data_IF_673228324223
#
_entry.id   IF_673228324223
#
_cell.length_a   1.000
_cell.length_b   1.000
_cell.length_c   1.000
_cell.angle_alpha   90.00
_cell.angle_beta   90.00
_cell.angle_gamma   90.00
#
_symmetry.space_group_name_H-M   'P 1'
#
loop_
_entity.id
_entity.type
_entity.pdbx_description
1 polymer ?
#
# COMPACT_ATOMS: atom_id res chain seq x y z
N UNK A 1 -23.82 40.77 -5.59
CA UNK A 1 -22.42 41.94 -5.74
C UNK A 1 -22.46 41.22 -3.88
N UNK A 2 -21.33 40.94 -3.53
CA UNK A 2 -20.33 41.26 -2.72
C UNK A 2 -18.97 40.36 -2.75
N UNK A 3 -18.27 40.41 -2.57
CA UNK A 3 -16.64 39.44 -2.65
C UNK A 3 -16.31 39.14 -1.91
N UNK A 4 -15.69 37.66 -2.36
CA UNK A 4 -14.92 36.90 -1.26
C UNK A 4 -13.63 37.32 -1.24
N UNK A 5 -13.09 37.68 -0.36
CA UNK A 5 -11.87 37.75 0.03
C UNK A 5 -11.12 36.79 0.12
N UNK A 6 -10.17 36.30 -0.29
CA UNK A 6 -8.91 35.46 -0.19
C UNK A 6 -7.71 35.85 0.66
N UNK A 7 -7.95 35.23 1.92
CA UNK A 7 -6.49 35.70 3.11
C UNK A 7 -5.85 34.88 2.93
N UNK A 8 -4.70 34.01 1.89
CA UNK A 8 -3.51 33.41 1.97
C UNK A 8 -2.64 33.77 2.74
N UNK A 9 -2.88 33.42 4.21
CA UNK A 9 -1.57 33.25 5.21
C UNK A 9 -0.44 32.20 4.44
N UNK A 10 0.69 32.90 3.87
CA UNK A 10 2.10 31.75 3.85
C UNK A 10 2.52 31.91 5.10
N UNK A 11 2.61 30.79 5.49
CA UNK A 11 3.23 30.12 6.54
C UNK A 11 4.76 29.61 6.20
N UNK A 12 5.85 30.53 5.75
CA UNK A 12 7.38 30.01 5.42
C UNK A 12 7.49 29.20 7.00
N UNK A 13 7.76 27.99 6.80
CA UNK A 13 8.97 26.71 7.56
C UNK A 13 10.28 27.28 7.13
N UNK A 14 11.14 27.59 7.86
CA UNK A 14 12.36 27.61 7.43
C UNK A 14 13.11 26.36 8.11
N UNK A 15 13.75 25.34 7.02
CA UNK A 15 14.40 24.29 7.33
C UNK A 15 15.81 24.99 7.36
N UNK A 16 16.47 23.87 9.10
CA UNK A 16 17.89 24.07 9.58
C UNK A 16 18.71 23.29 8.35
N UNK A 17 19.29 23.44 8.00
CA UNK A 17 20.67 22.62 7.77
C UNK A 17 21.58 22.80 8.53
N UNK A 18 21.83 21.28 8.85
CA UNK A 18 22.95 20.90 9.96
C UNK A 18 24.49 20.04 8.39
N UNK A 19 25.28 20.80 8.55
CA UNK A 19 26.30 20.48 7.65
C UNK A 19 27.89 21.71 8.17
N UNK A 20 28.75 19.99 8.67
CA UNK A 20 29.96 20.47 8.55
C UNK A 20 30.34 20.78 10.43
N UNK A 21 30.94 19.32 10.91
CA UNK A 21 32.09 19.42 11.75
C UNK A 21 33.62 18.52 11.38
N UNK A 22 34.52 19.28 10.63
CA UNK A 22 35.62 19.10 10.54
C UNK A 22 36.58 20.24 11.15
N UNK A 23 37.33 20.27 11.64
CA UNK A 23 38.72 20.76 11.88
C UNK A 23 38.80 20.97 13.48
N UNK A 24 39.27 19.88 14.39
CA UNK A 24 40.78 20.14 15.11
C UNK A 24 41.62 19.17 15.36
N UNK A 25 42.98 19.09 15.11
CA UNK A 25 44.39 20.50 15.44
C UNK A 25 45.51 19.76 14.62
N UNK A 26 45.73 20.63 14.11
CA UNK A 26 47.25 20.42 13.42
C UNK A 26 48.16 21.77 14.62
N UNK A 27 49.57 20.97 14.31
CA UNK A 27 50.60 21.39 14.74
C UNK A 27 51.02 22.08 16.16
N UNK A 28 52.13 22.03 16.81
CA UNK A 28 53.31 21.94 17.03
C UNK A 28 53.92 21.53 18.07
N UNK A 29 55.07 21.15 18.02
CA UNK A 29 56.12 21.44 19.08
C UNK A 29 57.23 20.49 18.26
N UNK A 30 58.64 21.14 18.13
CA UNK A 30 59.83 20.83 18.11
C UNK A 30 60.38 20.48 19.68
N UNK A 31 61.54 19.81 19.62
CA UNK A 31 62.68 19.93 20.60
C UNK A 31 63.34 18.57 20.76
N UNK A 32 64.86 18.92 19.42
CA UNK A 32 66.21 18.87 20.28
C UNK A 32 66.61 17.78 20.78
N UNK A 33 67.70 16.74 20.55
CA UNK A 33 69.13 17.44 19.94
C UNK A 33 69.68 16.11 21.29
N UNK A 34 70.15 15.74 20.77
CA UNK A 34 71.95 14.76 21.49
C UNK A 34 72.36 14.87 23.06
N UNK A 35 72.57 13.72 23.57
CA UNK A 35 73.29 13.69 24.08
C UNK A 35 74.48 12.32 24.32
N UNK A 36 75.60 12.39 24.06
CA UNK A 36 76.91 12.47 24.93
C UNK A 36 76.78 10.93 25.37
N UNK A 37 78.31 10.48 24.49
CA UNK A 37 79.64 10.31 25.35
C UNK A 37 79.85 8.94 25.98
N UNK A 38 80.33 7.77 26.21
CA UNK A 38 82.21 8.18 25.46
C UNK A 38 82.54 6.41 26.01
N UNK A 39 83.40 6.31 24.74
CA UNK A 39 84.90 5.30 25.55
C UNK A 39 84.41 3.95 24.92
N UNK A 40 85.40 3.26 24.24
CA UNK A 40 87.17 3.70 24.01
C UNK A 40 87.89 2.67 23.21
N UNK A 41 88.44 2.48 22.53
CA UNK A 41 89.90 1.86 22.17
C UNK A 41 89.74 0.69 20.92
N UNK A 42 90.39 0.41 19.86
CA UNK A 42 91.64 0.06 18.99
C UNK A 42 91.29 -1.31 19.09
N UNK A 43 91.67 -2.21 18.45
CA UNK A 43 92.73 -2.51 16.99
C UNK A 43 91.85 -3.17 16.09
N UNK A 44 92.79 -3.46 14.21
CA UNK A 44 92.13 -3.79 13.32
C UNK A 44 92.67 -4.95 12.84
N UNK A 45 92.00 -5.57 11.82
CA UNK A 45 92.32 -5.69 10.63
C UNK A 45 91.54 -6.71 9.81
N UNK A 46 91.62 -5.97 8.55
CA UNK A 46 90.33 -6.34 7.28
C UNK A 46 90.10 -7.62 6.55
N UNK A 47 89.16 -7.74 6.37
CA UNK A 47 89.02 -8.67 5.31
C UNK A 47 87.38 -8.42 4.58
N UNK A 48 87.18 -7.80 3.51
CA UNK A 48 86.55 -7.18 2.40
C UNK A 48 85.04 -7.78 2.42
N UNK A 49 84.10 -6.94 2.57
CA UNK A 49 82.66 -7.39 2.26
C UNK A 49 82.03 -6.42 1.25
N UNK A 50 81.68 -7.19 0.31
CA UNK A 50 81.21 -6.97 -0.65
C UNK A 50 79.55 -5.72 -0.40
N UNK A 51 79.35 -4.35 -0.64
CA UNK A 51 78.22 -3.71 -0.48
C UNK A 51 76.57 -4.01 -1.27
N UNK A 52 76.17 -5.62 -0.45
CA UNK A 52 74.98 -5.63 -1.30
C UNK A 52 74.01 -4.60 -0.33
N UNK A 53 73.65 -3.90 -0.84
CA UNK A 53 72.37 -3.15 -1.18
C UNK A 53 71.41 -3.99 -1.42
N UNK A 54 70.49 -4.22 0.17
CA UNK A 54 69.38 -4.61 0.31
C UNK A 54 68.46 -3.79 -0.33
N UNK A 55 67.90 -3.52 -1.15
CA UNK A 55 66.47 -3.13 -1.06
C UNK A 55 65.49 -3.54 0.12
N UNK A 56 64.50 -3.09 0.65
CA UNK A 56 64.08 -4.35 1.28
C UNK A 56 62.84 -4.95 0.28
N UNK A 57 62.84 -6.08 0.28
CA UNK A 57 61.92 -7.29 -0.43
C UNK A 57 60.46 -6.84 0.54
N UNK A 58 59.55 -6.15 -0.14
CA UNK A 58 58.55 -6.62 0.26
C UNK A 58 57.95 -7.18 -0.05
N UNK A 59 57.93 -8.61 0.24
CA UNK A 59 57.10 -9.93 -0.45
C UNK A 59 55.52 -9.30 0.27
N UNK A 60 54.75 -8.81 -0.30
CA UNK A 60 53.57 -8.40 0.04
C UNK A 60 53.00 -10.15 0.12
N UNK A 61 52.18 -10.20 1.50
CA UNK A 61 51.36 -11.19 1.89
C UNK A 61 50.10 -11.45 0.99
N UNK A 62 50.47 -11.42 -0.52
CA UNK A 62 49.42 -11.58 -1.70
C UNK A 62 48.19 -12.58 -0.87
N UNK A 63 48.98 -13.97 -0.04
CA UNK A 63 47.85 -15.02 0.73
C UNK A 63 47.19 -14.72 1.91
N UNK A 64 47.83 -13.62 1.86
CA UNK A 64 47.17 -13.41 3.74
C UNK A 64 45.84 -11.82 3.49
N UNK A 65 46.49 -11.05 1.94
CA UNK A 65 45.00 -10.33 1.79
C UNK A 65 43.79 -11.07 1.31
N UNK A 66 44.87 -12.30 0.61
CA UNK A 66 43.43 -12.97 -0.60
C UNK A 66 42.28 -13.59 0.37
N UNK A 67 43.20 -14.15 2.08
CA UNK A 67 42.40 -14.73 2.67
C UNK A 67 41.25 -14.22 3.49
N UNK A 68 41.66 -12.76 3.79
CA UNK A 68 41.23 -11.31 4.57
C UNK A 68 40.35 -11.40 3.32
N UNK A 69 40.02 -11.05 2.39
CA UNK A 69 39.18 -10.70 1.38
C UNK A 69 38.22 -11.52 0.98
N UNK A 70 38.46 -12.96 0.91
CA UNK A 70 36.95 -14.04 1.40
C UNK A 70 36.54 -13.97 2.37
N UNK A 71 37.67 -13.74 3.66
CA UNK A 71 36.70 -14.05 4.86
C UNK A 71 35.16 -13.03 5.17
N UNK A 72 35.99 -11.50 4.48
CA UNK A 72 35.20 -10.80 4.48
C UNK A 72 33.90 -10.17 3.59
N UNK A 73 34.27 -11.34 2.36
CA UNK A 73 32.83 -11.78 1.47
C UNK A 73 32.39 -12.94 2.20
N UNK A 74 32.69 -14.04 2.66
CA UNK A 74 31.47 -14.77 3.61
C UNK A 74 31.12 -14.16 4.55
N UNK A 75 31.42 -13.36 4.97
CA UNK A 75 30.86 -12.16 6.32
C UNK A 75 29.87 -11.53 5.83
N UNK A 76 29.98 -10.65 4.84
CA UNK A 76 28.62 -9.95 4.00
C UNK A 76 27.96 -10.65 3.36
N UNK A 77 28.03 -12.19 2.91
CA UNK A 77 27.28 -12.72 2.50
C UNK A 77 26.27 -13.31 3.43
N UNK A 78 26.83 -13.93 4.50
CA UNK A 78 26.22 -14.43 5.50
C UNK A 78 25.23 -13.54 6.14
N UNK A 79 25.67 -12.39 6.64
CA UNK A 79 25.09 -10.91 6.99
C UNK A 79 23.61 -10.56 5.87
N UNK A 80 24.26 -11.02 4.39
CA UNK A 80 22.82 -10.60 3.68
C UNK A 80 21.51 -11.49 3.66
N UNK A 81 21.74 -13.01 3.82
CA UNK A 81 21.58 -14.24 3.90
C UNK A 81 20.26 -14.42 5.54
N UNK A 82 21.55 -13.59 6.25
CA UNK A 82 20.79 -13.60 7.86
C UNK A 82 19.55 -12.51 7.59
N UNK A 83 20.03 -11.34 7.01
CA UNK A 83 19.09 -9.91 6.54
C UNK A 83 17.70 -10.71 5.95
N UNK A 84 18.25 -11.49 4.94
CA UNK A 84 16.69 -11.56 3.91
C UNK A 84 15.91 -12.74 4.66
N UNK A 85 16.29 -13.33 5.80
CA UNK A 85 16.35 -14.52 6.15
C UNK A 85 15.44 -13.86 7.51
N UNK A 86 15.52 -13.03 7.94
CA UNK A 86 15.03 -12.48 9.12
C UNK A 86 13.92 -11.44 8.63
N UNK A 87 13.93 -10.83 7.77
CA UNK A 87 12.88 -9.72 7.15
C UNK A 87 11.80 -10.84 6.22
N UNK A 88 11.88 -12.35 5.77
CA UNK A 88 10.97 -13.33 5.65
C UNK A 88 10.04 -13.91 6.78
N UNK A 89 10.77 -13.53 7.93
CA UNK A 89 10.07 -14.46 9.23
C UNK A 89 9.39 -13.49 9.81
N UNK A 90 7.68 -14.15 9.98
CA UNK A 90 6.76 -13.99 10.65
C UNK A 90 6.08 -12.26 9.62
N UNK A 91 5.58 -11.36 10.68
CA UNK A 91 5.23 -10.03 9.97
C UNK A 91 6.20 -8.56 9.61
N UNK A 92 7.13 -8.57 9.58
CA UNK A 92 8.39 -8.17 9.78
C UNK A 92 7.94 -6.85 8.66
N UNK A 93 8.10 -6.78 8.09
CA UNK A 93 7.58 -5.42 6.83
C UNK A 93 6.18 -5.55 6.72
N UNK A 94 5.35 -6.52 7.31
CA UNK A 94 3.73 -5.67 6.90
C UNK A 94 3.90 -4.58 8.27
N UNK A 95 5.00 -5.08 9.58
CA UNK A 95 4.94 -4.03 11.13
C UNK A 95 5.53 -2.97 10.28
N UNK A 96 6.51 -2.95 9.60
CA UNK A 96 7.17 -1.65 9.05
C UNK A 96 6.21 -0.64 7.72
N UNK A 97 5.45 -1.22 7.48
CA UNK A 97 4.64 -0.48 6.18
C UNK A 97 2.92 -0.47 6.86
N UNK A 98 2.68 -0.80 7.85
CA UNK A 98 1.41 -0.70 8.51
C UNK A 98 1.71 0.36 10.12
N UNK A 99 0.18 0.28 9.99
CA UNK A 99 0.39 1.17 12.06
C UNK A 99 0.46 -0.08 12.66
N UNK A 100 0.44 0.35 14.19
CA UNK A 100 0.04 -0.89 14.76
C UNK A 100 -0.81 -1.65 14.91
N UNK A 101 -0.97 -2.62 14.76
CA UNK A 101 -1.97 -3.87 14.55
C UNK A 101 -1.91 -5.34 15.45
N UNK A 102 -2.85 -5.50 16.93
CA UNK A 102 -2.63 -6.52 17.37
C UNK A 102 -2.90 -8.00 16.40
N UNK A 103 -3.37 -7.76 15.18
CA UNK A 103 -3.36 -8.50 14.42
C UNK A 103 -1.88 -9.37 13.58
N UNK A 104 -1.08 -8.27 13.42
CA UNK A 104 -0.13 -8.72 13.01
C UNK A 104 1.15 -9.39 14.58
N UNK A 105 0.73 -9.30 15.34
CA UNK A 105 1.14 -10.09 16.56
C UNK A 105 0.71 -11.49 16.94
N UNK A 106 -0.58 -11.33 16.46
CA UNK A 106 -1.47 -12.90 16.61
C UNK A 106 -1.23 -14.10 15.49
N UNK A 107 -1.32 -13.34 14.39
CA UNK A 107 -1.40 -14.20 13.21
C UNK A 107 -0.59 -13.92 12.19
N UNK A 108 0.23 -14.74 11.86
CA UNK A 108 1.19 -14.45 10.98
C UNK A 108 0.67 -14.94 9.48
N UNK A 109 0.53 -13.40 8.21
CA UNK A 109 0.16 -13.35 7.36
C UNK A 109 0.99 -13.72 6.33
N UNK A 110 1.23 -14.14 5.34
CA UNK A 110 2.36 -14.74 4.37
C UNK A 110 1.89 -13.50 3.73
N UNK A 111 2.95 -13.05 2.59
CA UNK A 111 3.04 -12.46 1.44
C UNK A 111 2.70 -12.70 0.15
N UNK A 112 1.63 -12.75 -0.55
CA UNK A 112 1.61 -13.38 -2.34
C UNK A 112 1.40 -12.81 -2.92
N UNK A 113 2.19 -13.08 -3.67
CA UNK A 113 2.20 -12.45 -5.29
C UNK A 113 1.08 -12.96 -6.36
N UNK A 114 -0.20 -11.85 -6.42
CA UNK A 114 -1.24 -11.79 -7.10
C UNK A 114 -1.41 -11.29 -8.50
N UNK A 115 -1.75 -11.86 -9.56
CA UNK A 115 -2.29 -11.07 -10.42
C UNK A 115 -3.49 -10.61 -10.18
N UNK A 116 -3.90 -9.33 -10.76
CA UNK A 116 -5.17 -8.80 -10.81
C UNK A 116 -5.79 -9.19 -11.99
N UNK A 117 -6.98 -9.98 -12.38
CA UNK A 117 -7.85 -10.50 -12.91
C UNK A 117 -8.77 -8.96 -13.63
N UNK A 118 -8.12 -8.61 -14.53
CA UNK A 118 -8.65 -7.57 -15.37
C UNK A 118 -9.77 -7.61 -16.84
N UNK A 119 -9.92 -8.64 -16.83
CA UNK A 119 -11.28 -9.35 -17.73
C UNK A 119 -12.34 -8.50 -17.46
N UNK A 120 -12.96 -7.95 -18.53
CA UNK A 120 -14.01 -7.15 -19.02
C UNK A 120 -15.44 -7.66 -18.93
N UNK A 121 -15.24 -8.50 -18.76
CA UNK A 121 -16.46 -9.89 -18.71
C UNK A 121 -16.55 -10.81 -18.34
N UNK A 122 -17.04 -11.23 -17.14
CA UNK A 122 -17.07 -12.03 -16.23
C UNK A 122 -17.45 -13.12 -17.21
N UNK A 123 -16.57 -14.45 -17.34
CA UNK A 123 -16.62 -15.68 -17.29
C UNK A 123 -17.32 -16.38 -16.45
N UNK A 124 -18.53 -16.77 -16.62
CA UNK A 124 -19.50 -17.82 -15.39
C UNK A 124 -18.99 -19.05 -15.24
N UNK A 125 -17.43 -20.00 -15.59
CA UNK A 125 -17.02 -20.87 -15.58
C UNK A 125 -15.53 -20.68 -14.60
N UNK A 126 -15.70 -19.52 -15.02
CA UNK A 126 -14.51 -19.20 -13.82
C UNK A 126 -15.10 -18.69 -12.23
N UNK A 127 -14.94 -19.48 -11.08
CA UNK A 127 -15.40 -18.82 -9.75
C UNK A 127 -14.98 -17.86 -9.05
N UNK A 128 -13.97 -17.25 -9.48
CA UNK A 128 -13.76 -16.31 -9.33
C UNK A 128 -14.58 -14.57 -9.53
N UNK A 129 -15.61 -14.96 -10.83
CA UNK A 129 -16.14 -14.34 -11.10
C UNK A 129 -17.31 -13.46 -10.69
N UNK A 130 -17.43 -14.78 -9.49
CA UNK A 130 -18.72 -14.49 -9.07
C UNK A 130 -19.34 -13.38 -8.30
N UNK A 131 -18.34 -12.53 -7.50
CA UNK A 131 -18.21 -11.13 -7.66
C UNK A 131 -19.05 -10.31 -8.59
N UNK A 132 -18.99 -10.64 -9.74
CA UNK A 132 -19.59 -9.58 -10.72
C UNK A 132 -20.79 -10.28 -11.92
N UNK A 133 -21.30 -11.19 -11.20
CA UNK A 133 -22.49 -11.38 -11.85
C UNK A 133 -23.62 -11.07 -11.67
N UNK A 134 -24.71 -10.93 -12.40
CA UNK A 134 -25.38 -10.61 -12.19
C UNK A 134 -26.07 -10.89 -10.65
N UNK A 135 -27.16 -10.36 -10.00
CA UNK A 135 -27.44 -10.20 -8.64
C UNK A 135 -28.08 -11.59 -8.24
N UNK A 136 -28.06 -12.17 -7.44
CA UNK A 136 -28.75 -13.54 -7.21
C UNK A 136 -28.36 -14.29 -5.38
N UNK A 137 -28.83 -15.13 -5.01
CA UNK A 137 -28.37 -15.33 -3.31
C UNK A 137 -27.38 -15.76 -3.15
N UNK A 138 -26.30 -16.63 -4.74
CA UNK A 138 -25.32 -17.11 -4.57
C UNK A 138 -24.00 -15.78 -4.66
N UNK A 139 -24.45 -14.93 -5.30
CA UNK A 139 -23.63 -13.19 -5.54
C UNK A 139 -23.81 -12.99 -4.41
N UNK A 140 -24.77 -12.62 -3.42
CA UNK A 140 -25.12 -12.11 -1.96
C UNK A 140 -24.06 -12.62 -0.96
N UNK A 141 -24.33 -14.21 -1.52
CA UNK A 141 -23.61 -15.01 -0.06
C UNK A 141 -22.01 -14.91 -0.29
N UNK A 142 -21.88 -14.97 -1.59
CA UNK A 142 -20.00 -14.83 -2.11
C UNK A 142 -19.41 -13.26 -1.58
N UNK A 143 -20.16 -12.30 -1.55
CA UNK A 143 -19.91 -11.17 -1.02
C UNK A 143 -20.22 -11.10 0.34
N UNK A 144 -20.98 -11.40 0.80
CA UNK A 144 -21.27 -11.61 2.46
C UNK A 144 -19.89 -12.27 3.36
N UNK A 145 -19.14 -13.47 2.55
CA UNK A 145 -18.40 -13.96 2.87
C UNK A 145 -17.18 -13.38 3.02
N UNK A 146 -16.68 -12.44 2.60
CA UNK A 146 -15.56 -11.20 2.44
C UNK A 146 -16.02 -9.98 3.00
N UNK A 147 -16.98 -9.62 3.39
CA UNK A 147 -17.88 -8.37 3.59
C UNK A 147 -18.42 -7.93 5.01
N UNK A 148 -18.50 -9.41 5.46
CA UNK A 148 -19.40 -9.47 6.70
C UNK A 148 -18.33 -8.76 7.41
N UNK A 149 -18.99 -8.18 8.62
CA UNK A 149 -17.91 -7.48 9.62
C UNK A 149 -18.54 -7.89 11.06
N UNK A 150 -16.89 -8.68 11.20
CA UNK A 150 -16.98 -9.81 12.32
C UNK A 150 -16.45 -8.79 13.55
N UNK A 151 -17.28 -8.76 14.87
CA UNK A 151 -17.01 -8.16 16.29
C UNK A 151 -15.68 -9.01 16.51
N UNK A 152 -15.08 -8.40 17.39
CA UNK A 152 -14.11 -9.01 17.96
C UNK A 152 -13.61 -8.26 19.11
N UNK A 153 -12.89 -8.83 20.25
CA UNK A 153 -12.48 -8.28 21.53
C UNK A 153 -10.95 -7.83 21.01
N UNK A 154 -10.66 -6.22 21.73
CA UNK A 154 -9.34 -6.13 22.33
C UNK A 154 -9.18 -5.63 23.63
N UNK A 155 -8.22 -5.96 23.67
CA UNK A 155 -7.72 -5.51 25.50
C UNK A 155 -7.15 -4.06 25.45
N UNK A 156 -7.37 -3.78 26.65
CA UNK A 156 -6.78 -1.94 27.35
C UNK A 156 -5.96 -2.00 26.69
N UNK A 157 -4.88 -2.70 27.00
CA UNK A 157 -3.65 -2.53 26.03
C UNK A 157 -3.36 -2.76 24.82
N UNK A 158 -3.87 -3.14 23.71
CA UNK A 158 -4.31 -2.76 22.43
C UNK A 158 -4.67 -1.78 21.93
N UNK A 159 -5.93 -1.30 22.48
CA UNK A 159 -7.01 -0.25 22.23
C UNK A 159 -6.00 0.49 22.72
N UNK A 160 -5.46 1.24 23.43
CA UNK A 160 -4.15 2.24 23.71
C UNK A 160 -2.94 1.71 23.08
N UNK A 161 -2.43 0.44 22.22
CA UNK A 161 -1.30 0.71 21.64
C UNK A 161 -1.48 1.11 20.04
N UNK A 162 -3.14 0.94 19.68
CA UNK A 162 -3.83 1.47 17.89
C UNK A 162 -3.94 2.83 18.35
N UNK A 163 -3.51 3.44 19.68
CA UNK A 163 -3.68 5.06 20.14
C UNK A 163 -5.10 5.63 20.01
N UNK A 164 -6.41 4.64 20.42
CA UNK A 164 -7.45 5.17 20.85
C UNK A 164 -7.24 4.98 22.38
N UNK A 165 -8.47 6.04 23.23
CA UNK A 165 -8.59 6.03 24.14
C UNK A 165 -9.81 4.84 24.73
N UNK A 166 -9.10 4.31 25.49
CA UNK A 166 -9.79 2.87 26.11
C UNK A 166 -11.05 3.20 26.59
N UNK A 167 -11.46 4.78 27.40
CA UNK A 167 -12.77 5.17 28.09
C UNK A 167 -13.84 5.61 27.11
N UNK A 168 -13.14 5.26 26.11
CA UNK A 168 -14.40 6.13 25.22
C UNK A 168 -14.99 4.96 24.07
N UNK A 169 -14.26 3.96 24.17
CA UNK A 169 -14.47 2.83 23.50
C UNK A 169 -15.61 1.56 24.08
N UNK A 170 -16.51 1.27 23.50
CA UNK A 170 -17.10 0.41 24.05
C UNK A 170 -16.97 -0.75 24.40
N UNK A 171 -17.29 -1.51 25.85
CA UNK A 171 -16.56 -3.09 26.00
C UNK A 171 -17.51 -3.79 25.65
N UNK A 172 -17.00 -5.12 25.14
CA UNK A 172 -17.72 -6.31 24.97
C UNK A 172 -18.80 -6.22 26.12
N UNK A 173 -19.51 -7.23 26.43
CA UNK A 173 -20.52 -8.29 27.16
C UNK A 173 -19.99 -9.30 27.87
N UNK A 174 -20.23 -9.39 29.18
CA UNK A 174 -19.42 -10.17 30.13
C UNK A 174 -19.86 -11.71 29.51
N UNK A 175 -20.72 -11.76 29.13
CA UNK A 175 -21.40 -13.29 28.91
C UNK A 175 -20.80 -13.78 27.65
N UNK A 176 -19.99 -12.85 26.74
CA UNK A 176 -19.20 -12.81 25.44
C UNK A 176 -18.31 -13.69 25.59
N UNK A 177 -17.61 -14.24 26.63
CA UNK A 177 -16.64 -14.48 27.04
C UNK A 177 -15.32 -14.29 27.31
N UNK A 178 -15.21 -12.96 26.39
CA UNK A 178 -13.94 -12.28 26.44
C UNK A 178 -13.29 -12.17 27.49
N UNK A 179 -13.84 -11.41 28.99
CA UNK A 179 -13.61 -11.12 30.27
C UNK A 179 -14.15 -9.48 30.17
N UNK A 180 -13.92 -8.96 31.28
CA UNK A 180 -14.35 -7.85 32.18
C UNK A 180 -13.84 -6.44 31.20
N UNK A 181 -12.53 -6.63 30.86
CA UNK A 181 -11.81 -5.31 30.24
C UNK A 181 -11.53 -5.29 28.96
N UNK A 182 -12.23 -6.11 28.16
CA UNK A 182 -12.38 -6.00 26.42
C UNK A 182 -13.10 -5.15 25.64
N UNK A 183 -12.94 -5.29 24.53
CA UNK A 183 -13.30 -3.67 23.71
C UNK A 183 -13.75 -4.18 22.38
N UNK A 184 -14.55 -3.93 22.21
CA UNK A 184 -15.52 -4.00 20.89
C UNK A 184 -15.04 -3.40 20.26
N UNK A 185 -14.13 -4.54 18.54
CA UNK A 185 -13.41 -3.90 17.14
C UNK A 185 -13.58 -4.88 15.79
N UNK A 186 -13.08 -4.56 14.90
CA UNK A 186 -13.21 -5.05 13.95
C UNK A 186 -12.03 -5.07 12.95
N UNK A 187 -11.99 -5.56 12.12
CA UNK A 187 -10.67 -5.44 11.14
C UNK A 187 -10.98 -4.68 10.10
N UNK A 188 -10.62 -3.31 9.67
CA UNK A 188 -10.53 -2.52 8.72
C UNK A 188 -11.30 -2.86 7.23
N UNK A 189 -10.10 -3.95 6.55
CA UNK A 189 -10.92 -4.17 5.29
C UNK A 189 -11.96 -4.94 5.09
N UNK A 190 -12.79 -5.37 5.96
CA UNK A 190 -13.91 -6.11 6.00
C UNK A 190 -14.80 -5.01 6.18
N UNK A 191 -14.21 -3.56 6.72
CA UNK A 191 -15.25 -2.38 6.52
C UNK A 191 -15.10 -1.93 5.72
N UNK A 192 -14.18 -1.71 5.17
CA UNK A 192 -13.53 -1.35 3.08
C UNK A 192 -14.57 -2.34 2.58
N UNK A 193 -14.25 -3.56 2.71
CA UNK A 193 -15.21 -4.30 1.30
C UNK A 193 -16.67 -4.29 2.18
N UNK A 194 -17.68 -4.49 2.85
CA UNK A 194 -18.96 -3.73 3.20
C UNK A 194 -19.43 -2.70 2.54
N UNK A 195 -18.20 -1.32 2.31
CA UNK A 195 -18.22 -0.24 2.17
C UNK A 195 -19.31 -0.31 0.44
N UNK A 196 -17.79 -0.66 -0.18
CA UNK A 196 -17.35 -1.49 -1.84
C UNK A 196 -18.71 -2.43 -1.78
N UNK A 197 -19.42 -3.46 -1.02
CA UNK A 197 -20.15 -3.99 -1.48
C UNK A 197 -21.81 -3.01 -1.40
N UNK A 198 -22.13 -1.93 -0.11
CA UNK A 198 -23.15 -1.21 -0.50
C UNK A 198 -22.92 -0.52 -1.43
N UNK A 199 -21.68 0.18 -1.84
CA UNK A 199 -21.74 0.88 -2.95
C UNK A 199 -22.17 0.36 -4.47
N UNK A 200 -21.69 -0.93 -4.88
CA UNK A 200 -22.74 -1.67 -5.76
C UNK A 200 -23.69 -1.87 -5.66
N UNK A 201 -24.60 -2.11 -4.34
CA UNK A 201 -26.06 -1.81 -4.52
C UNK A 201 -26.69 -0.69 -4.45
N UNK A 202 -26.04 0.56 -4.54
CA UNK A 202 -26.77 1.57 -4.04
C UNK A 202 -26.03 2.88 -5.48
N UNK A 203 -25.54 1.98 -6.54
CA UNK A 203 -25.02 2.94 -7.64
C UNK A 203 -26.03 3.48 -8.57
N UNK A 204 -27.07 3.03 -8.69
CA UNK A 204 -28.56 3.55 -9.21
C UNK A 204 -28.73 5.38 -8.83
N UNK A 205 -28.54 5.26 -7.38
CA UNK A 205 -29.28 6.19 -6.66
C UNK A 205 -28.71 7.87 -6.96
N UNK A 206 -27.46 7.98 -7.86
CA UNK A 206 -26.62 9.38 -8.45
C UNK A 206 -27.12 9.05 -10.00
N UNK A 207 -27.74 8.06 -10.59
CA UNK A 207 -27.31 7.92 -11.59
C UNK A 207 -28.56 9.11 -12.91
N UNK A 208 -29.87 9.55 -12.12
CA UNK A 208 -30.06 10.20 -12.99
C UNK A 208 -29.66 12.13 -13.63
N UNK A 209 -28.46 12.15 -12.24
CA UNK A 209 -28.43 13.51 -12.42
C UNK A 209 -27.01 13.00 -13.06
N UNK A 210 -26.16 12.16 -12.67
CA UNK A 210 -24.95 12.10 -13.77
C UNK A 210 -25.20 11.72 -15.69
N UNK A 211 -26.49 10.82 -15.42
CA UNK A 211 -26.58 10.48 -16.77
C UNK A 211 -27.95 10.18 -17.60
N UNK A 212 -28.87 10.63 -16.53
CA UNK A 212 -30.32 10.80 -16.72
C UNK A 212 -30.22 12.00 -18.25
N UNK A 213 -29.43 13.00 -17.96
CA UNK A 213 -29.54 14.02 -19.22
C UNK A 213 -28.93 13.26 -20.77
N UNK A 214 -27.89 12.61 -20.81
CA UNK A 214 -27.80 12.11 -21.73
C UNK A 214 -27.77 10.66 -22.00
N UNK A 215 -28.62 10.24 -21.27
CA UNK A 215 -28.81 8.40 -21.77
C UNK A 215 -30.51 8.06 -21.24
N UNK A 216 -31.31 9.24 -20.23
CA UNK A 216 -32.43 8.57 -20.07
C UNK A 216 -32.32 7.34 -19.06
N UNK A 217 -33.26 6.35 -19.71
CA UNK A 217 -33.18 5.23 -19.07
C UNK A 217 -32.66 4.29 -20.24
N UNK A 218 -31.78 4.94 -20.53
CA UNK A 218 -31.20 3.64 -21.55
C UNK A 218 -29.62 3.84 -21.84
N UNK A 219 -29.00 3.37 -20.41
CA UNK A 219 -27.70 3.36 -20.59
C UNK A 219 -27.01 2.89 -22.01
N UNK A 220 -25.36 3.19 -22.14
CA UNK A 220 -24.36 2.59 -23.00
C UNK A 220 -24.83 0.79 -22.74
N UNK A 221 -24.68 0.11 -23.62
CA UNK A 221 -24.93 -1.35 -23.09
C UNK A 221 -23.52 -2.24 -22.24
N UNK A 222 -22.42 -1.61 -22.55
CA UNK A 222 -20.96 -1.37 -21.96
C UNK A 222 -21.01 -0.75 -20.52
N UNK A 223 -22.01 -0.10 -20.07
CA UNK A 223 -22.04 0.81 -18.35
C UNK A 223 -21.80 -0.45 -17.55
N UNK A 224 -22.83 -1.16 -17.75
CA UNK A 224 -23.15 -2.16 -16.63
C UNK A 224 -21.79 -3.48 -15.82
N UNK A 225 -21.50 -3.42 -17.60
CA UNK A 225 -19.93 -4.09 -17.19
C UNK A 225 -19.17 -3.86 -16.91
N UNK A 226 -18.96 -2.72 -17.04
CA UNK A 226 -17.65 -1.41 -16.90
C UNK A 226 -17.92 -1.23 -15.22
N UNK A 227 -18.75 -0.98 -14.86
CA UNK A 227 -19.68 -0.39 -13.39
C UNK A 227 -18.30 -1.70 -12.73
N UNK A 228 -19.25 -3.04 -13.02
CA UNK A 228 -18.86 -4.47 -12.06
C UNK A 228 -17.45 -4.47 -12.16
N UNK A 229 -17.04 -4.57 -13.53
CA UNK A 229 -15.76 -4.51 -14.14
C UNK A 229 -14.92 -3.93 -12.80
N UNK A 230 -15.04 -2.36 -12.76
CA UNK A 230 -14.07 -1.26 -11.77
C UNK A 230 -14.65 -1.72 -10.64
N UNK A 231 -15.89 -2.23 -9.82
CA UNK A 231 -16.06 -2.86 -8.32
C UNK A 231 -14.77 -3.67 -8.23
N UNK A 232 -14.82 -4.50 -8.80
CA UNK A 232 -14.20 -5.74 -8.59
C UNK A 232 -12.53 -6.00 -8.73
N UNK A 233 -12.46 -4.79 -9.64
CA UNK A 233 -10.80 -4.20 -9.59
C UNK A 233 -10.79 -3.68 -8.36
N UNK A 234 -11.55 -3.02 -7.66
CA UNK A 234 -11.04 -2.30 -6.13
C UNK A 234 -11.42 -3.41 -5.27
N UNK A 235 -12.32 -4.39 -5.43
CA UNK A 235 -12.61 -5.05 -4.61
C UNK A 235 -11.18 -6.32 -4.14
N UNK A 236 -10.42 -6.49 -5.84
CA UNK A 236 -9.25 -7.56 -5.58
C UNK A 236 -8.20 -6.05 -4.97
N UNK A 237 -8.31 -5.17 -5.20
CA UNK A 237 -6.70 -4.25 -4.81
C UNK A 237 -7.19 -4.04 -3.23
N UNK A 238 -8.17 -3.56 -2.70
CA UNK A 238 -8.62 -3.78 -1.19
C UNK A 238 -7.90 -5.38 -0.72
N UNK A 239 -8.28 -6.03 -1.41
CA UNK A 239 -7.78 -7.37 -0.69
C UNK A 239 -6.21 -7.73 -0.93
N UNK A 240 -5.32 -7.14 -2.17
CA UNK A 240 -4.33 -7.32 -2.18
C UNK A 240 -3.81 -6.56 -1.07
N UNK A 241 -3.96 -5.42 -0.58
CA UNK A 241 -3.42 -4.40 0.35
C UNK A 241 -3.88 -5.14 1.58
N UNK A 242 -5.23 -5.31 1.87
CA UNK A 242 -5.46 -6.06 3.27
C UNK A 242 -4.96 -5.35 4.21
N UNK A 243 -5.76 -4.12 4.62
CA UNK A 243 -5.64 -3.75 5.62
C UNK A 243 -5.91 -4.49 6.86
N UNK A 244 -5.18 -4.12 7.76
CA UNK A 244 -5.22 -4.68 9.37
C UNK A 244 -5.38 -4.27 10.47
N UNK A 245 -5.70 -2.69 10.18
CA UNK A 245 -5.61 -2.35 11.63
C UNK A 245 -7.56 -2.15 12.15
N UNK A 246 -7.20 -1.99 13.00
CA UNK A 246 -8.54 -1.86 13.97
C UNK A 246 -9.30 -0.81 14.19
N UNK A 247 -10.63 -1.30 13.81
CA UNK A 247 -11.69 0.03 14.52
C UNK A 247 -12.41 -0.35 15.69
N UNK A 248 -12.68 0.79 15.99
CA UNK A 248 -13.43 0.43 18.01
C UNK A 248 -14.73 1.10 17.80
N UNK A 249 -15.32 0.27 18.60
CA UNK A 249 -16.91 1.42 18.61
C UNK A 249 -16.62 2.32 20.00
N UNK A 250 -17.81 3.19 19.52
CA UNK A 250 -17.75 4.42 21.03
C UNK A 250 -19.30 4.39 21.17
N UNK A 251 -19.86 4.63 22.13
CA UNK A 251 -21.47 5.44 22.77
C UNK A 251 -21.45 6.57 22.13
N UNK A 252 -22.23 6.61 21.31
CA UNK A 252 -22.84 8.23 20.62
C UNK A 252 -24.17 9.32 21.63
N UNK A 253 -24.55 9.91 21.76
CA UNK A 253 -25.58 10.74 22.32
C UNK A 253 -26.99 10.47 21.62
N UNK A 254 -27.78 9.98 21.79
CA UNK A 254 -29.22 9.46 20.91
C UNK A 254 -28.96 8.02 20.26
N UNK A 255 -28.19 7.35 20.59
CA UNK A 255 -27.77 6.23 19.65
C UNK A 255 -28.26 5.68 21.17
N UNK A 256 -28.89 4.07 20.73
CA UNK A 256 -29.39 3.14 21.24
C UNK A 256 -28.32 1.99 21.28
N UNK A 257 -27.20 1.70 20.14
CA UNK A 257 -26.22 0.80 19.97
C UNK A 257 -24.94 2.04 19.49
N UNK A 258 -24.14 1.08 20.09
CA UNK A 258 -22.84 1.75 20.35
C UNK A 258 -22.33 1.88 18.73
N UNK A 259 -21.88 3.04 18.49
CA UNK A 259 -21.45 3.55 16.74
C UNK A 259 -19.57 3.19 16.28
N UNK A 260 -20.16 2.85 15.16
CA UNK A 260 -18.33 2.15 14.87
C UNK A 260 -17.71 3.98 14.50
N UNK A 261 -16.16 3.86 15.55
CA UNK A 261 -15.54 4.75 14.78
C UNK A 261 -13.92 4.31 13.92
N UNK A 262 -14.66 4.64 12.80
CA UNK A 262 -13.69 3.88 11.64
C UNK A 262 -12.85 4.91 11.30
N UNK A 263 -11.96 5.81 12.33
CA UNK A 263 -11.11 6.79 12.05
C UNK A 263 -9.78 6.17 12.32
N UNK A 264 -9.16 5.20 12.23
CA UNK A 264 -7.86 4.74 12.67
C UNK A 264 -7.15 5.22 11.81
N UNK A 265 -5.97 5.07 12.90
CA UNK A 265 -4.28 5.42 12.84
C UNK A 265 -3.95 4.73 11.00
N UNK A 266 -3.59 5.32 9.98
CA UNK A 266 -2.78 4.26 8.75
C UNK A 266 -1.34 4.67 8.80
N UNK A 267 -0.45 4.02 8.05
CA UNK A 267 0.93 4.50 7.43
C UNK A 267 0.94 4.32 6.09
N UNK A 268 0.50 5.40 5.69
CA UNK A 268 0.29 5.37 4.00
C UNK A 268 1.78 5.70 3.07
N UNK A 269 1.61 5.45 2.09
CA UNK A 269 2.42 6.34 0.94
C UNK A 269 1.60 7.42 0.88
N UNK A 270 3.13 8.94 0.67
CA UNK A 270 2.57 10.00 0.35
C UNK A 270 1.98 10.35 -0.70
N UNK A 271 0.86 10.70 -0.92
CA UNK A 271 -0.07 10.62 -2.37
C UNK A 271 0.39 11.59 -2.95
N UNK A 272 0.63 13.08 -2.33
CA UNK A 272 1.09 14.58 -2.20
C UNK A 272 2.23 14.20 -3.72
N UNK A 273 3.70 13.31 -3.13
CA UNK A 273 4.88 13.03 -3.67
C UNK A 273 4.16 11.94 -4.93
N UNK A 274 2.84 11.57 -5.19
CA UNK A 274 2.80 11.22 -6.42
C UNK A 274 2.21 11.97 -7.44
N UNK A 275 1.35 12.80 -6.60
CA UNK A 275 0.64 14.07 -7.27
C UNK A 275 1.49 14.72 -8.47
N UNK A 276 2.56 15.62 -7.24
CA UNK A 276 3.95 16.77 -7.96
C UNK A 276 4.33 15.66 -8.88
N UNK A 277 5.00 14.60 -9.00
CA UNK A 277 5.91 13.56 -9.69
C UNK A 277 4.67 12.92 -11.38
N UNK A 278 2.96 12.88 -10.96
CA UNK A 278 2.49 13.24 -11.95
C UNK A 278 2.40 14.46 -13.02
N UNK A 279 2.03 15.37 -12.16
CA UNK A 279 2.05 16.67 -12.80
C UNK A 279 3.45 17.13 -13.63
N UNK A 280 4.67 16.92 -12.96
CA UNK A 280 5.43 17.07 -14.04
C UNK A 280 6.12 16.06 -15.03
N UNK A 281 5.78 15.27 -15.47
CA UNK A 281 5.70 14.23 -16.30
C UNK A 281 4.53 13.84 -17.23
N UNK A 282 3.57 14.41 -16.95
CA UNK A 282 2.16 14.33 -17.47
C UNK A 282 2.47 14.67 -19.09
N UNK A 283 2.12 14.17 -20.04
CA UNK A 283 2.01 14.89 -21.52
C UNK A 283 1.00 16.14 -21.34
N UNK A 284 1.61 16.87 -21.28
CA UNK A 284 0.95 18.49 -21.71
C UNK A 284 0.25 18.06 -23.06
N UNK A 285 -1.00 18.54 -23.04
CA UNK A 285 -1.98 18.69 -24.99
C UNK A 285 -2.13 17.53 -25.24
N UNK A 286 -2.11 16.39 -24.00
CA UNK A 286 -2.92 15.27 -24.08
C UNK A 286 -4.10 14.59 -25.06
N UNK A 287 -5.06 15.92 -25.14
CA UNK A 287 -6.25 15.04 -25.96
C UNK A 287 -5.67 15.20 -27.70
N UNK A 288 -4.90 16.49 -27.88
CA UNK A 288 -4.22 16.54 -29.46
C UNK A 288 -2.76 15.88 -29.35
N UNK A 289 -2.62 15.23 -29.04
CA UNK A 289 -1.65 14.06 -28.85
C UNK A 289 -2.19 13.10 -29.02
N UNK A 290 -3.12 12.81 -28.71
CA UNK A 290 -4.02 11.25 -28.55
C UNK A 290 -4.25 11.43 -29.85
N UNK A 291 -5.39 12.23 -30.16
CA UNK A 291 -5.85 12.32 -31.24
C UNK A 291 -5.06 12.54 -32.87
N UNK A 292 -3.35 11.94 -32.51
CA UNK A 292 -2.76 11.60 -33.98
C UNK A 292 -1.97 10.13 -33.67
N UNK A 293 -2.21 10.05 -32.63
CA UNK A 293 -1.40 8.29 -32.37
C UNK A 293 -1.54 7.60 -33.19
N UNK A 294 -0.99 6.77 -34.09
CA UNK A 294 -0.92 6.03 -35.26
C UNK A 294 -0.25 4.38 -34.78
N UNK A 295 -0.28 3.81 -34.82
CA UNK A 295 -0.03 2.28 -34.04
C UNK A 295 1.28 2.26 -34.58
N UNK A 296 2.12 1.82 -34.04
CA UNK A 296 3.48 1.72 -34.24
C UNK A 296 3.43 0.33 -35.24
N UNK A 297 4.83 -0.09 -36.45
CA UNK A 297 4.39 -1.44 -37.03
C UNK A 297 4.77 -2.61 -36.36
N UNK A 298 5.65 -2.45 -35.29
CA UNK A 298 5.97 -3.70 -34.48
C UNK A 298 4.75 -3.76 -33.38
N UNK A 299 3.27 -3.35 -33.35
CA UNK A 299 2.32 -2.86 -32.73
C UNK A 299 1.85 -4.72 -32.59
N UNK A 300 2.15 -5.20 -31.63
CA UNK A 300 1.02 -6.39 -31.76
C UNK A 300 -0.40 -6.72 -31.31
N UNK A 301 -1.04 -7.04 -32.08
CA UNK A 301 -2.78 -6.98 -32.02
C UNK A 301 -2.88 -7.70 -30.91
N UNK A 302 -3.87 -7.41 -29.58
CA UNK A 302 -4.48 -8.37 -28.46
C UNK A 302 -5.73 -8.69 -29.60
N UNK A 303 -6.29 -10.06 -29.05
CA UNK A 303 -7.67 -10.66 -29.20
C UNK A 303 -8.52 -9.64 -28.53
N UNK A 304 -10.01 -8.73 -29.25
CA UNK A 304 -10.76 -8.38 -28.00
C UNK A 304 -11.16 -9.29 -27.20
N UNK A 305 -11.67 -8.50 -26.12
CA UNK A 305 -11.99 -9.42 -24.77
C UNK A 305 -13.67 -10.61 -25.08
N UNK A 306 -13.43 -11.85 -24.84
CA UNK A 306 -14.31 -12.79 -25.27
C UNK A 306 -15.83 -11.75 -24.68
N UNK A 307 -16.68 -12.54 -25.32
CA UNK A 307 -18.31 -11.56 -24.97
C UNK A 307 -18.47 -10.41 -25.51
N UNK A 308 -17.67 -9.55 -25.77
CA UNK A 308 -18.29 -8.46 -26.55
C UNK A 308 -18.86 -8.14 -27.50
N UNK A 309 -18.94 -9.49 -29.00
CA UNK A 309 -19.72 -9.75 -29.75
C UNK A 309 -20.52 -10.05 -29.57
N UNK A 310 -21.18 -10.55 -28.53
CA UNK A 310 -22.41 -11.31 -27.71
C UNK A 310 -23.23 -10.01 -27.50
N UNK A 311 -22.53 -9.62 -26.86
CA UNK A 311 -23.29 -7.99 -26.22
C UNK A 311 -23.61 -7.10 -27.12
N UNK A 312 -22.58 -6.96 -27.93
CA UNK A 312 -23.03 -6.34 -29.57
C UNK A 312 -24.06 -6.38 -30.06
N UNK A 313 -24.77 -7.99 -29.83
CA UNK A 313 -25.48 -8.25 -30.72
C UNK A 313 -27.02 -8.36 -30.29
N UNK A 314 -26.82 -8.14 -28.76
CA UNK A 314 -27.95 -7.81 -27.93
C UNK A 314 -28.55 -6.71 -27.67
N UNK A 315 -27.71 -5.27 -28.36
CA UNK A 315 -27.84 -4.23 -28.40
C UNK A 315 -28.61 -3.42 -29.76
N UNK A 316 -29.48 -2.24 -29.41
CA UNK A 316 -29.81 -1.41 -30.15
C UNK A 316 -29.11 -0.19 -30.66
N UNK A 317 -28.90 -0.08 -31.96
CA UNK A 317 -28.07 1.81 -32.88
C UNK A 317 -29.15 2.49 -32.33
N UNK A 318 -28.91 3.73 -31.26
CA UNK A 318 -29.10 5.06 -31.60
C UNK A 318 -28.59 6.03 -31.51
N UNK A 319 -28.24 6.90 -32.96
CA UNK A 319 -27.26 8.09 -32.68
C UNK A 319 -25.67 7.26 -33.18
N UNK A 320 -24.97 6.36 -33.23
CA UNK A 320 -23.91 5.87 -33.44
C UNK A 320 -24.05 4.67 -32.02
N UNK A 321 -24.47 4.56 -30.53
CA UNK A 321 -24.48 4.54 -29.77
C UNK A 321 -25.03 2.89 -29.80
N UNK A 322 -24.05 1.93 -28.91
CA UNK A 322 -25.09 0.92 -28.82
C UNK A 322 -25.61 0.94 -27.06
N UNK A 323 -26.84 0.90 -27.23
CA UNK A 323 -27.73 1.27 -26.10
C UNK A 323 -28.73 -0.02 -25.40
N UNK A 324 -28.68 -0.17 -24.10
CA UNK A 324 -29.23 -0.88 -23.42
C UNK A 324 -30.99 -0.62 -22.69
N UNK A 325 -32.11 -0.94 -22.95
CA UNK A 325 -32.94 -0.74 -22.61
C UNK A 325 -33.67 -1.19 -21.38
N UNK A 326 -33.72 -0.50 -19.79
CA UNK A 326 -34.19 -0.84 -18.77
C UNK A 326 -35.40 -1.07 -18.72
N UNK A 327 -35.71 -2.44 -19.08
CA UNK A 327 -36.79 -2.79 -19.62
C UNK A 327 -37.39 -3.52 -18.28
N UNK A 328 -38.65 -3.61 -16.99
CA UNK A 328 -38.85 -4.58 -16.08
C UNK A 328 -38.77 -3.82 -14.49
N UNK A 329 -38.14 -2.69 -14.40
CA UNK A 329 -38.00 -2.04 -13.18
C UNK A 329 -39.30 -2.04 -12.56
N UNK A 330 -40.00 -2.94 -12.03
CA UNK A 330 -41.47 -2.84 -11.57
C UNK A 330 -40.82 -2.79 -9.92
N UNK A 331 -41.94 -2.53 -9.27
CA UNK A 331 -42.25 -2.52 -8.07
C UNK A 331 -42.19 -3.87 -7.60
N UNK A 332 -41.69 -4.43 -6.69
CA UNK A 332 -42.04 -5.67 -6.45
C UNK A 332 -43.21 -6.36 -5.42
N UNK A 333 -44.56 -7.30 -5.73
CA UNK A 333 -45.46 -7.15 -5.14
C UNK A 333 -45.30 -7.61 -3.72
N UNK A 334 -44.19 -7.71 -3.12
CA UNK A 334 -43.82 -7.73 -1.59
C UNK A 334 -43.16 -6.82 -1.34
N UNK A 335 -43.12 -5.31 -1.89
CA UNK A 335 -42.54 -4.60 -1.56
C UNK A 335 -43.80 -3.61 -0.27
N UNK A 336 -43.41 -4.29 0.89
CA UNK A 336 -44.22 -3.40 2.44
C UNK A 336 -44.08 -1.98 2.46
N UNK A 337 -45.61 -1.18 2.23
CA UNK A 337 -45.36 0.22 2.72
C UNK A 337 -44.49 0.30 3.92
N UNK A 338 -43.46 0.92 3.91
CA UNK A 338 -42.72 1.59 5.57
C UNK A 338 -43.94 2.62 6.10
N UNK A 339 -44.48 1.72 7.46
CA UNK A 339 -45.26 2.73 8.24
C UNK A 339 -44.53 4.19 8.05
N UNK A 340 -45.43 4.86 7.69
CA UNK A 340 -44.83 6.79 7.89
C UNK A 340 -44.31 7.03 9.28
N UNK A 341 -42.76 7.17 9.44
CA UNK A 341 -42.72 7.44 11.20
C UNK A 341 -43.08 9.30 11.63
#
# INVERSE_FOLDING_TARGET
MWATRQITKKIKYSYVDDEDKENLVARNSDDKSENAESEDSEIPYGLGRERHSRRPFVTGNITGIVVLLLLYGLSIFAAVLGTLAVQNRGNILLKKTSAYSPVLDKLHIPLVKKKIDATLFPDPANPNHIYRMPPSPEVDAAWERIAHIGMHSLTRHEVEGIGKNATECAKTQLDWGYGPDTYMAEIDVFHQLHCLNSLRKTNILHYDYYWGKTWGYEPPVMFESHVDHCIDILRQNIMCNADVEMLTYNWRLTQHNPFPDIGAHKVCRDFDALVRWQEEVELKDEPAKWAKIVKHPDAVDLPMPPHLNELVATSHSADGLMLKKLTGITRPDDCHEHPSQ
#
